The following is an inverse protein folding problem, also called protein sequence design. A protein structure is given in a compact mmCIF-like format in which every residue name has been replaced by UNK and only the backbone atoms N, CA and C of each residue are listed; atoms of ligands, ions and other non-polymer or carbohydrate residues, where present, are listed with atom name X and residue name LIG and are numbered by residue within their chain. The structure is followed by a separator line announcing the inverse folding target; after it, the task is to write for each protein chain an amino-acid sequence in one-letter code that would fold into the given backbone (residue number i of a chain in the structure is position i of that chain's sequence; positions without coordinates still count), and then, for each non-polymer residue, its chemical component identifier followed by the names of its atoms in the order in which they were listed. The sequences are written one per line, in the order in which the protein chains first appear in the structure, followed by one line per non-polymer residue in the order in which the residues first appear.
data_IF_635213046925
#
_entry.id   IF_635213046925
#
_cell.length_a   1.000
_cell.length_b   1.000
_cell.length_c   1.000
_cell.angle_alpha   90.00
_cell.angle_beta   90.00
_cell.angle_gamma   90.00
#
_symmetry.space_group_name_H-M   'P 1'
#
loop_
_entity.id
_entity.type
_entity.pdbx_description
1 polymer ?
#
# COMPACT_ATOMS: atom_id res chain seq x y z
N UNK A 1 41.60 7.84 -25.01
CA UNK A 1 41.92 6.33 -25.15
C UNK A 1 42.10 5.55 -23.61
N UNK A 2 40.96 4.65 -23.17
CA UNK A 2 40.93 3.94 -24.08
C UNK A 2 39.26 3.42 -24.09
N UNK A 3 39.10 3.25 -25.71
CA UNK A 3 37.83 2.93 -25.74
C UNK A 3 38.27 1.19 -25.69
N UNK A 4 37.47 0.24 -26.29
CA UNK A 4 37.69 -1.27 -25.99
C UNK A 4 37.39 -1.70 -24.78
N UNK A 5 36.11 -2.53 -24.28
CA UNK A 5 36.07 -4.08 -25.39
C UNK A 5 34.34 -4.29 -26.25
N UNK A 6 33.75 -4.40 -27.20
CA UNK A 6 32.94 -4.46 -27.32
C UNK A 6 32.20 -5.56 -27.58
N UNK A 7 32.70 -6.69 -26.89
CA UNK A 7 31.68 -8.12 -26.79
C UNK A 7 31.96 -8.11 -25.05
N UNK A 8 31.87 -7.67 -23.84
CA UNK A 8 31.61 -7.98 -22.54
C UNK A 8 30.27 -8.27 -22.77
N UNK A 9 29.64 -9.80 -22.43
CA UNK A 9 28.22 -9.73 -21.77
C UNK A 9 28.15 -8.85 -20.45
N UNK A 10 27.34 -8.24 -20.95
CA UNK A 10 26.24 -6.89 -20.02
C UNK A 10 26.26 -7.70 -18.77
N UNK A 11 26.74 -8.33 -17.60
CA UNK A 11 25.92 -9.02 -16.58
C UNK A 11 25.58 -7.58 -15.28
N UNK A 12 24.17 -7.84 -14.98
CA UNK A 12 23.40 -6.90 -13.84
C UNK A 12 23.89 -8.14 -12.70
N UNK A 13 23.96 -7.28 -11.41
CA UNK A 13 24.37 -8.34 -10.09
C UNK A 13 23.31 -7.85 -9.39
N UNK A 14 22.19 -8.38 -9.14
CA UNK A 14 21.22 -7.49 -7.81
C UNK A 14 21.60 -8.51 -6.31
N UNK A 15 21.18 -8.60 -5.61
CA UNK A 15 21.16 -8.71 -4.39
C UNK A 15 19.60 -9.15 -3.91
N UNK A 16 19.00 -10.62 -3.77
CA UNK A 16 17.88 -10.83 -2.93
C UNK A 16 18.14 -11.27 -2.11
N UNK A 17 16.82 -11.21 -0.70
CA UNK A 17 16.93 -12.12 0.68
C UNK A 17 16.80 -13.33 0.17
N UNK A 18 17.32 -14.44 1.17
CA UNK A 18 17.79 -15.47 1.24
C UNK A 18 16.28 -16.23 1.37
N UNK A 19 15.46 -16.11 1.48
CA UNK A 19 13.82 -16.64 2.24
C UNK A 19 13.22 -16.54 0.97
N UNK A 20 13.73 -15.18 -0.21
CA UNK A 20 13.04 -15.05 -1.62
C UNK A 20 13.30 -15.86 -2.59
N UNK A 21 14.82 -16.33 -2.85
CA UNK A 21 15.56 -17.43 -3.84
C UNK A 21 14.28 -18.11 -4.50
N UNK A 22 13.88 -19.00 -3.37
CA UNK A 22 12.76 -20.20 -3.34
C UNK A 22 11.83 -19.43 -4.29
N UNK A 23 10.79 -18.37 -4.42
CA UNK A 23 10.00 -17.61 -5.04
C UNK A 23 10.26 -16.67 -6.24
N UNK A 24 11.47 -16.58 -6.26
CA UNK A 24 12.09 -16.08 -7.34
C UNK A 24 12.15 -17.58 -8.12
N UNK A 25 13.10 -18.28 -8.07
CA UNK A 25 13.20 -19.55 -8.92
C UNK A 25 11.77 -20.46 -9.06
N UNK A 26 10.45 -20.41 -8.26
CA UNK A 26 9.31 -21.17 -8.28
C UNK A 26 9.17 -22.28 -8.18
N UNK A 27 8.16 -22.63 -8.11
CA UNK A 27 7.80 -24.05 -7.65
C UNK A 27 8.77 -25.21 -8.73
N UNK A 28 9.68 -25.92 -8.80
CA UNK A 28 10.41 -26.86 -10.40
C UNK A 28 11.12 -25.79 -10.86
N UNK A 29 11.53 -24.44 -10.69
CA UNK A 29 11.93 -23.51 -11.52
C UNK A 29 11.42 -22.50 -12.45
N UNK A 30 9.99 -22.74 -12.19
CA UNK A 30 8.77 -22.31 -13.58
C UNK A 30 9.06 -21.06 -13.48
N UNK A 31 9.03 -20.01 -12.43
CA UNK A 31 8.97 -18.93 -12.46
C UNK A 31 9.94 -18.22 -13.09
N UNK A 32 11.56 -18.70 -12.67
CA UNK A 32 12.72 -18.08 -13.10
C UNK A 32 12.83 -18.53 -14.64
N UNK A 33 12.22 -19.69 -15.14
CA UNK A 33 12.18 -19.96 -16.60
C UNK A 33 11.65 -19.41 -17.45
N UNK A 34 10.46 -19.06 -17.07
CA UNK A 34 9.44 -18.27 -17.87
C UNK A 34 10.21 -16.88 -18.08
N UNK A 35 10.88 -16.32 -16.97
CA UNK A 35 11.63 -14.97 -16.77
C UNK A 35 12.43 -14.99 -18.13
N UNK A 36 13.20 -16.34 -18.10
CA UNK A 36 14.58 -16.27 -19.12
C UNK A 36 13.61 -16.00 -20.54
N UNK A 37 12.62 -17.04 -20.20
CA UNK A 37 12.04 -17.24 -21.82
C UNK A 37 11.39 -16.15 -22.52
N UNK A 38 10.86 -15.11 -21.56
CA UNK A 38 10.27 -13.80 -21.80
C UNK A 38 10.70 -12.70 -22.00
N UNK A 39 12.25 -12.96 -21.23
CA UNK A 39 13.31 -12.17 -21.29
C UNK A 39 14.48 -12.18 -22.30
N UNK A 40 14.63 -13.38 -23.22
CA UNK A 40 15.72 -13.79 -23.50
C UNK A 40 17.09 -13.77 -22.86
N UNK A 41 17.23 -13.84 -21.31
CA UNK A 41 17.78 -13.54 -20.77
C UNK A 41 19.04 -14.38 -19.78
N UNK A 42 20.04 -14.90 -19.81
CA UNK A 42 20.49 -16.22 -18.45
C UNK A 42 20.63 -15.58 -17.77
N UNK A 43 20.01 -16.06 -16.59
CA UNK A 43 20.22 -15.70 -15.08
C UNK A 43 20.26 -16.34 -14.07
N UNK A 44 21.57 -16.49 -13.45
CA UNK A 44 22.14 -17.66 -12.04
C UNK A 44 22.15 -17.05 -10.99
N UNK A 45 21.28 -17.41 -10.04
CA UNK A 45 21.17 -17.26 -8.76
C UNK A 45 21.46 -18.09 -7.69
N UNK A 46 22.41 -17.89 -7.34
CA UNK A 46 23.19 -18.52 -5.88
C UNK A 46 22.86 -18.35 -4.42
N UNK A 47 23.14 -19.26 -3.92
CA UNK A 47 22.50 -19.50 -2.35
C UNK A 47 22.71 -18.49 -1.65
N UNK A 48 23.60 -17.76 -1.34
CA UNK A 48 23.90 -16.21 -1.22
C UNK A 48 22.87 -15.21 -1.26
N UNK A 49 22.10 -15.40 -2.44
CA UNK A 49 21.48 -13.79 -2.48
C UNK A 49 21.79 -13.05 -3.61
N UNK A 50 22.58 -13.78 -4.42
CA UNK A 50 23.34 -12.93 -5.60
C UNK A 50 22.92 -13.46 -6.69
N UNK A 51 21.85 -12.86 -7.40
CA UNK A 51 21.46 -13.05 -8.72
C UNK A 51 22.39 -12.34 -9.64
N UNK A 52 22.69 -13.37 -10.58
CA UNK A 52 23.51 -12.63 -12.17
C UNK A 52 22.69 -12.63 -13.34
N UNK A 53 22.25 -11.74 -13.90
CA UNK A 53 21.36 -11.76 -14.99
C UNK A 53 22.62 -11.31 -16.40
N UNK A 54 22.70 -12.35 -16.94
CA UNK A 54 23.65 -12.35 -18.33
C UNK A 54 22.17 -11.77 -19.54
N UNK A 55 23.15 -10.69 -20.19
CA UNK A 55 22.13 -10.30 -21.75
C UNK A 55 23.16 -9.73 -22.35
N UNK A 56 22.41 -10.20 -23.83
CA UNK A 56 23.58 -9.50 -24.53
C UNK A 56 22.94 -7.88 -24.83
N UNK A 57 21.45 -7.54 -24.40
CA UNK A 57 20.91 -6.00 -24.82
C UNK A 57 20.64 -5.76 -23.39
N UNK A 58 21.07 -4.75 -23.30
CA UNK A 58 20.39 -3.59 -22.18
C UNK A 58 18.94 -3.98 -21.66
N UNK A 59 18.47 -3.42 -22.08
CA UNK A 59 17.05 -3.48 -22.24
C UNK A 59 16.42 -4.60 -21.94
N UNK A 60 16.74 -6.05 -22.17
CA UNK A 60 16.14 -7.66 -21.66
C UNK A 60 16.96 -7.70 -20.35
N UNK A 61 18.30 -7.40 -19.80
CA UNK A 61 18.92 -7.47 -18.74
C UNK A 61 18.38 -6.68 -17.99
N UNK A 62 17.51 -4.78 -17.78
CA UNK A 62 16.59 -4.32 -16.94
C UNK A 62 15.27 -4.83 -17.22
N UNK A 63 14.88 -5.40 -17.79
CA UNK A 63 13.00 -5.92 -17.92
C UNK A 63 13.23 -7.04 -17.19
N UNK A 64 14.45 -8.37 -17.10
CA UNK A 64 14.84 -9.52 -16.51
C UNK A 64 14.93 -9.00 -14.73
N UNK A 65 15.82 -8.05 -14.65
CA UNK A 65 16.01 -7.51 -13.43
C UNK A 65 14.73 -6.55 -12.45
N UNK A 66 13.83 -6.00 -13.43
CA UNK A 66 12.51 -5.78 -12.90
C UNK A 66 11.71 -6.39 -12.54
N UNK A 67 11.57 -7.77 -13.52
CA UNK A 67 10.80 -8.76 -12.89
C UNK A 67 11.52 -9.61 -11.65
N UNK A 68 12.43 -9.97 -11.76
CA UNK A 68 13.14 -10.69 -10.10
C UNK A 68 12.94 -9.66 -8.82
N UNK A 69 13.03 -8.02 -9.14
CA UNK A 69 12.97 -7.14 -8.07
C UNK A 69 11.49 -7.06 -7.77
N UNK A 70 10.34 -6.60 -8.88
CA UNK A 70 9.35 -7.34 -8.51
C UNK A 70 8.18 -8.11 -7.31
N UNK A 71 9.05 -9.45 -8.36
CA UNK A 71 9.01 -10.67 -7.42
C UNK A 71 9.39 -10.52 -5.95
N UNK A 72 10.43 -9.84 -5.89
CA UNK A 72 10.98 -9.68 -4.43
C UNK A 72 10.48 -8.61 -3.28
N UNK A 73 9.57 -7.63 -4.19
CA UNK A 73 9.41 -6.89 -3.23
C UNK A 73 7.69 -7.88 -2.50
N UNK A 74 8.31 -7.65 -1.13
CA UNK A 74 6.78 -7.96 -0.07
C UNK A 74 6.61 -6.49 0.27
N UNK A 75 5.12 -6.85 0.01
CA UNK A 75 4.39 -6.35 0.81
C UNK A 75 4.00 -6.69 1.90
N UNK A 76 3.99 -5.61 2.92
CA UNK A 76 3.61 -5.94 4.08
C UNK A 76 2.68 -5.01 4.61
N UNK A 77 1.60 -5.09 5.20
CA UNK A 77 0.92 -4.29 5.65
C UNK A 77 0.52 -4.91 7.63
N UNK A 78 0.47 -3.54 8.72
CA UNK A 78 0.14 -4.09 9.85
C UNK A 78 -1.31 -3.34 10.41
N UNK A 79 -2.23 -3.96 10.60
CA UNK A 79 -3.18 -3.09 10.95
C UNK A 79 -3.92 -3.69 12.51
N UNK A 80 -4.67 -2.73 12.74
CA UNK A 80 -5.01 -3.52 14.46
C UNK A 80 -6.81 -3.38 13.83
N UNK A 81 -7.22 -4.25 14.67
CA UNK A 81 -8.93 -4.40 14.76
C UNK A 81 -9.53 -4.52 16.23
N UNK A 82 -10.30 -4.09 16.32
CA UNK A 82 -11.06 -4.69 18.46
C UNK A 82 -10.70 -5.83 18.32
N UNK A 83 -10.84 -6.46 19.28
CA UNK A 83 -10.83 -7.37 19.88
C UNK A 83 -11.93 -8.46 19.54
N UNK A 84 -13.55 -7.77 19.88
CA UNK A 84 -14.51 -8.47 19.59
C UNK A 84 -14.72 -9.01 18.21
N UNK A 85 -14.06 -8.73 16.88
CA UNK A 85 -14.16 -8.31 16.06
C UNK A 85 -12.91 -9.62 14.89
N UNK A 86 -12.19 -9.96 16.12
CA UNK A 86 -11.36 -10.63 15.56
C UNK A 86 -11.81 -12.36 15.44
N UNK A 87 -12.82 -12.69 15.70
CA UNK A 87 -13.61 -14.08 15.59
C UNK A 87 -14.13 -13.67 14.36
N UNK A 88 -14.66 -12.37 13.42
CA UNK A 88 -15.29 -12.75 12.37
C UNK A 88 -14.73 -12.33 11.14
N UNK A 89 -12.92 -12.06 11.39
CA UNK A 89 -12.34 -12.21 10.47
C UNK A 89 -11.41 -13.26 10.23
N UNK A 90 -11.26 -14.25 11.27
CA UNK A 90 -10.81 -15.39 11.69
C UNK A 90 -12.29 -16.23 10.55
N UNK A 91 -13.76 -16.28 10.96
CA UNK A 91 -14.87 -17.00 10.75
C UNK A 91 -14.59 -18.08 11.67
N UNK A 92 -15.79 -19.24 11.45
CA UNK A 92 -15.76 -19.91 12.16
C UNK A 92 -14.87 -21.33 11.80
N UNK A 93 -14.15 -21.44 12.43
CA UNK A 93 -12.64 -22.56 12.63
C UNK A 93 -11.94 -22.29 11.29
N UNK A 94 -11.63 -20.83 11.29
CA UNK A 94 -11.02 -20.12 10.42
C UNK A 94 -10.96 -20.44 8.87
N UNK A 95 -12.10 -20.48 8.45
CA UNK A 95 -12.76 -20.33 7.50
C UNK A 95 -12.74 -19.43 6.34
N UNK A 96 -13.06 -18.25 7.49
CA UNK A 96 -13.41 -16.79 6.44
C UNK A 96 -11.69 -16.04 6.10
N UNK A 97 -10.56 -16.34 6.81
CA UNK A 97 -9.43 -15.79 6.51
C UNK A 97 -8.95 -16.81 5.27
N UNK A 98 -8.90 -18.36 5.68
CA UNK A 98 -8.45 -19.16 4.82
C UNK A 98 -9.08 -18.95 3.21
N UNK A 99 -10.10 -18.50 3.35
CA UNK A 99 -10.81 -18.34 1.77
C UNK A 99 -9.89 -16.59 1.57
N UNK A 100 -9.72 -15.89 2.54
CA UNK A 100 -8.86 -14.99 1.90
C UNK A 100 -7.60 -15.06 1.81
N UNK A 101 -6.91 -15.65 2.01
CA UNK A 101 -5.61 -15.91 2.24
C UNK A 101 -5.48 -16.64 0.81
N UNK A 102 -6.56 -17.98 0.35
CA UNK A 102 -6.72 -18.14 -0.74
C UNK A 102 -6.88 -17.13 -2.01
N UNK A 103 -7.83 -16.43 -1.84
CA UNK A 103 -8.63 -15.41 -3.25
C UNK A 103 -7.27 -14.54 -3.14
N UNK A 104 -6.85 -14.36 -2.63
CA UNK A 104 -5.91 -13.00 -2.40
C UNK A 104 -4.37 -13.85 -2.54
N UNK A 105 -4.31 -15.34 -2.93
CA UNK A 105 -2.80 -15.25 -2.65
C UNK A 105 -2.02 -14.54 -1.68
N UNK A 106 -2.07 -14.24 -0.37
CA UNK A 106 -1.49 -13.82 0.65
C UNK A 106 -1.49 -14.28 2.13
N UNK A 107 -0.10 -14.07 2.42
CA UNK A 107 0.01 -14.87 3.35
C UNK A 107 -0.80 -13.82 5.21
N UNK A 108 -1.62 -13.99 6.07
CA UNK A 108 -2.23 -13.53 7.11
C UNK A 108 -2.27 -14.16 7.72
N UNK A 109 -2.16 -13.29 8.74
CA UNK A 109 -1.87 -13.42 10.51
C UNK A 109 -2.47 -12.86 11.17
N UNK A 110 -2.71 -13.28 12.19
CA UNK A 110 -3.70 -12.53 13.36
C UNK A 110 -3.58 -13.00 14.59
N UNK A 111 -3.12 -12.35 15.26
CA UNK A 111 -2.66 -12.64 16.85
C UNK A 111 -3.91 -12.00 17.77
N UNK A 112 -3.87 -12.49 19.35
CA UNK A 112 -4.97 -12.62 20.08
C UNK A 112 -5.13 -10.98 20.18
N UNK A 113 -4.34 -10.12 20.37
CA UNK A 113 -4.01 -8.73 20.78
C UNK A 113 -4.95 -8.06 19.82
N UNK A 114 -5.45 -8.18 18.42
CA UNK A 114 -6.26 -7.81 17.32
C UNK A 114 -5.17 -6.97 15.98
N UNK A 115 -3.53 -7.64 16.39
CA UNK A 115 -2.96 -6.78 15.34
C UNK A 115 -3.31 -8.16 14.20
N UNK A 116 -3.27 -7.67 12.94
CA UNK A 116 -2.97 -8.49 11.58
C UNK A 116 -2.36 -8.03 10.66
N UNK A 117 -1.03 -8.99 10.06
CA UNK A 117 0.06 -8.71 9.29
C UNK A 117 -0.55 -9.78 8.24
N UNK A 118 -0.49 -8.65 7.11
CA UNK A 118 -1.03 -9.39 5.99
C UNK A 118 0.81 -9.25 5.05
N UNK A 119 1.12 -10.31 4.38
CA UNK A 119 2.16 -10.61 3.73
C UNK A 119 1.72 -11.02 1.96
N UNK A 120 2.25 -9.86 0.95
CA UNK A 120 1.91 -10.33 -0.26
C UNK A 120 3.08 -10.00 -0.63
N UNK A 121 3.70 -10.62 -1.77
CA UNK A 121 4.58 -10.15 -2.94
C UNK A 121 3.29 -9.60 -4.05
N UNK A 122 2.09 -9.21 -3.82
CA UNK A 122 1.70 -7.80 -5.19
C UNK A 122 0.67 -7.00 -4.11
N UNK A 123 1.28 -6.14 -4.78
CA UNK A 123 0.11 -4.38 -4.23
C UNK A 123 -1.29 -4.66 -4.34
N UNK A 124 -2.01 -5.55 -5.41
CA UNK A 124 -3.06 -5.41 -5.74
C UNK A 124 -3.88 -6.42 -4.84
N UNK A 125 -3.11 -7.48 -4.60
CA UNK A 125 -3.50 -8.61 -3.52
C UNK A 125 -3.74 -8.12 -2.31
N UNK A 126 -2.96 -7.32 -2.15
CA UNK A 126 -2.54 -6.92 -0.22
C UNK A 126 -3.52 -6.19 -0.19
N UNK A 127 -4.26 -5.00 -1.09
CA UNK A 127 -5.23 -4.34 -1.10
C UNK A 127 -6.78 -5.00 -0.97
N UNK A 128 -6.94 -6.15 -1.73
CA UNK A 128 -7.67 -6.83 -1.89
C UNK A 128 -8.25 -7.70 -0.54
N UNK A 129 -7.12 -7.90 0.03
CA UNK A 129 -7.27 -8.32 1.83
C UNK A 129 -7.56 -7.43 2.65
N UNK A 130 -6.45 -6.57 2.31
CA UNK A 130 -7.06 -5.34 3.40
C UNK A 130 -8.54 -5.02 3.17
N UNK A 131 -8.98 -4.66 2.01
CA UNK A 131 -10.60 -4.47 1.89
C UNK A 131 -11.19 -5.18 2.40
N UNK A 132 -11.11 -6.77 1.64
CA UNK A 132 -12.19 -7.76 2.66
C UNK A 132 -11.74 -7.75 4.07
N UNK A 133 -10.70 -7.86 4.76
CA UNK A 133 -10.88 -7.78 6.02
C UNK A 133 -12.08 -6.50 6.90
N UNK A 134 -11.62 -5.43 5.99
CA UNK A 134 -12.21 -4.16 6.59
C UNK A 134 -13.43 -4.32 6.61
N UNK A 135 -13.96 -4.99 5.32
CA UNK A 135 -15.62 -4.69 5.25
C UNK A 135 -15.98 -6.28 5.88
N UNK A 136 -15.51 -6.61 6.33
CA UNK A 136 -15.76 -7.83 7.23
C UNK A 136 -15.79 -7.06 8.66
N UNK A 137 -15.23 -6.26 9.37
CA UNK A 137 -15.15 -5.74 10.48
C UNK A 137 -16.10 -4.32 10.31
N UNK A 138 -16.25 -3.44 9.23
CA UNK A 138 -16.55 -2.20 8.87
C UNK A 138 -18.24 -2.46 8.97
N UNK A 139 -18.83 -3.84 8.83
CA UNK A 139 -19.93 -3.96 8.77
C UNK A 139 -21.27 -3.48 9.70
N UNK A 140 -20.77 -1.71 9.90
CA UNK A 140 -21.99 -0.90 10.74
C UNK A 140 -21.83 0.19 9.36
N UNK A 141 -22.65 0.34 8.74
CA UNK A 141 -22.64 1.27 7.86
C UNK A 141 -21.66 2.15 6.82
N UNK A 142 -22.22 2.02 5.64
CA UNK A 142 -21.26 2.43 4.62
C UNK A 142 -21.43 3.89 5.02
N UNK A 143 -19.75 4.59 4.93
CA UNK A 143 -19.50 5.31 3.89
C UNK A 143 -17.68 5.03 4.37
N UNK A 144 -17.39 5.19 2.90
CA UNK A 144 -15.85 4.68 2.84
C UNK A 144 -14.80 5.18 3.39
N UNK A 145 -13.24 5.01 3.85
CA UNK A 145 -12.63 5.09 4.13
C UNK A 145 -11.92 5.94 2.72
N UNK A 146 -11.22 6.65 2.28
CA UNK A 146 -10.76 7.33 2.19
C UNK A 146 -10.76 7.84 0.22
N UNK A 147 -11.35 8.77 0.20
CA UNK A 147 -10.33 10.02 -0.67
C UNK A 147 -11.62 11.23 -0.29
N UNK A 148 -11.39 12.44 0.42
CA UNK A 148 -11.91 13.55 0.67
C UNK A 148 -11.32 14.26 -1.09
N UNK A 149 -12.23 14.03 -2.04
CA UNK A 149 -12.26 14.68 -3.15
C UNK A 149 -11.83 16.21 -3.51
N UNK A 150 -10.93 16.55 -3.61
CA UNK A 150 -10.65 18.38 -3.83
C UNK A 150 -11.28 18.81 -4.77
N UNK A 151 -12.48 19.45 -3.85
CA UNK A 151 -13.10 20.48 -4.94
C UNK A 151 -14.57 20.01 -4.26
N UNK A 152 -15.36 18.95 -3.71
CA UNK A 152 -16.51 18.92 -3.13
C UNK A 152 -17.00 19.98 -1.71
N UNK A 153 -18.13 19.94 -1.54
CA UNK A 153 -18.47 20.84 -0.53
C UNK A 153 -19.07 19.83 0.21
N UNK A 154 -18.18 19.68 1.58
CA UNK A 154 -18.97 19.59 3.01
C UNK A 154 -19.07 20.43 3.94
N UNK A 155 -20.45 19.92 4.76
CA UNK A 155 -20.43 20.57 6.08
C UNK A 155 -19.81 20.17 7.47
N UNK A 156 -18.77 21.01 8.27
CA UNK A 156 -18.12 20.34 9.23
C UNK A 156 -18.42 21.46 9.99
N UNK A 157 -17.89 20.74 11.72
CA UNK A 157 -18.14 21.69 12.48
C UNK A 157 -16.87 22.22 13.23
N UNK A 158 -16.70 23.39 13.52
CA UNK A 158 -15.71 24.24 14.27
C UNK A 158 -15.10 23.55 15.51
N UNK A 159 -14.17 22.59 15.76
CA UNK A 159 -13.64 22.03 16.59
C UNK A 159 -12.52 23.11 17.51
N UNK A 160 -11.97 23.96 16.83
CA UNK A 160 -11.05 25.06 17.22
C UNK A 160 -10.94 26.55 16.35
N UNK A 161 -10.55 27.63 16.92
CA UNK A 161 -10.35 29.01 16.11
C UNK A 161 -8.72 29.28 16.70
N UNK A 162 -8.50 29.72 15.68
CA UNK A 162 -6.90 30.49 15.87
C UNK A 162 -7.40 32.18 15.24
N UNK A 163 -6.29 32.79 15.27
CA UNK A 163 -6.22 34.04 14.75
C UNK A 163 -5.93 34.51 12.84
N UNK A 164 -5.29 33.23 12.45
CA UNK A 164 -5.28 33.00 11.12
C UNK A 164 -6.64 32.04 10.20
N UNK A 165 -7.33 31.34 10.87
CA UNK A 165 -8.15 30.47 10.60
C UNK A 165 -9.05 29.73 11.52
N UNK A 166 -9.96 28.50 11.15
CA UNK A 166 -10.52 27.57 12.36
C UNK A 166 -10.28 26.24 11.75
N UNK A 167 -10.39 25.21 12.54
CA UNK A 167 -10.55 24.20 12.42
C UNK A 167 -11.84 23.53 12.32
N UNK A 168 -12.25 23.02 11.42
CA UNK A 168 -13.48 22.27 11.13
C UNK A 168 -12.96 21.06 10.97
N UNK A 169 -13.70 20.06 11.84
CA UNK A 169 -14.19 18.62 11.86
C UNK A 169 -15.36 18.49 10.63
N UNK A 170 -14.74 17.37 9.62
CA UNK A 170 -15.88 17.45 8.14
C UNK A 170 -16.50 15.56 8.82
N UNK A 171 -15.56 15.07 9.05
CA UNK A 171 -15.75 13.73 9.41
C UNK A 171 -15.10 13.15 10.31
N UNK A 172 -15.89 12.53 11.02
CA UNK A 172 -15.05 11.68 12.56
C UNK A 172 -13.61 11.24 12.22
N UNK A 173 -12.52 12.29 13.01
CA UNK A 173 -11.57 12.09 13.13
C UNK A 173 -10.60 12.69 11.61
N UNK A 174 -11.07 13.23 10.91
CA UNK A 174 -10.65 14.60 9.53
C UNK A 174 -11.40 15.93 9.97
N UNK A 175 -9.80 16.40 9.97
CA UNK A 175 -9.90 18.11 10.47
C UNK A 175 -9.00 18.72 9.13
N UNK A 176 -9.92 19.54 8.97
CA UNK A 176 -9.72 20.60 8.05
C UNK A 176 -9.28 22.31 8.38
N UNK A 177 -8.03 22.63 8.06
CA UNK A 177 -7.93 24.37 8.43
C UNK A 177 -8.32 25.03 7.21
N UNK A 178 -9.63 25.98 7.97
CA UNK A 178 -10.43 26.85 7.12
C UNK A 178 -9.39 28.25 7.18
N UNK A 179 -8.54 28.80 5.99
CA UNK A 179 -8.13 30.21 6.02
C UNK A 179 -8.95 31.32 6.67
N UNK A 180 -8.87 32.34 6.62
CA UNK A 180 -9.57 33.31 7.28
C UNK A 180 -10.14 34.05 6.64
N UNK A 181 -9.17 33.83 4.83
CA UNK A 181 -9.46 34.45 3.67
C UNK A 181 -10.40 33.42 2.78
N UNK A 182 -11.07 32.51 3.46
CA UNK A 182 -11.64 31.41 2.77
C UNK A 182 -13.39 31.68 3.76
N UNK A 183 -13.07 32.21 4.94
CA UNK A 183 -14.50 31.91 5.56
C UNK A 183 -15.40 33.18 5.74
N UNK A 184 -15.17 34.43 4.20
CA UNK A 184 -16.10 35.40 3.93
C UNK A 184 -15.08 36.19 2.86
N UNK A 185 -15.96 36.46 1.89
CA UNK A 185 -15.82 37.95 1.32
C UNK A 185 -15.62 38.89 1.30
N UNK A 186 -15.95 39.21 3.14
CA UNK A 186 -15.43 40.19 3.60
C UNK A 186 -14.22 40.64 4.05
N UNK A 187 -13.75 41.62 4.45
CA UNK A 187 -12.14 41.58 5.40
C UNK A 187 -12.55 41.55 6.60
N UNK A 188 -11.93 40.37 7.16
CA UNK A 188 -12.53 39.77 8.86
C UNK A 188 -11.27 40.24 9.80
N UNK A 189 -11.24 40.85 10.71
CA UNK A 189 -9.95 41.16 11.24
C UNK A 189 -9.87 39.46 12.51
N UNK A 190 -10.96 39.50 12.48
CA UNK A 190 -10.65 38.01 13.59
C UNK A 190 -11.85 36.98 13.34
N UNK A 191 -11.68 35.87 12.96
CA UNK A 191 -12.46 34.52 13.22
C UNK A 191 -12.95 34.72 14.21
N UNK A 192 -13.06 34.89 15.23
CA UNK A 192 -14.25 34.77 16.23
C UNK A 192 -15.64 35.60 15.81
N UNK A 193 -15.54 36.56 15.36
CA UNK A 193 -16.83 37.20 14.42
C UNK A 193 -17.47 37.10 13.63
N UNK A 194 -16.97 36.01 12.87
CA UNK A 194 -18.27 34.77 11.76
C UNK A 194 -17.51 33.43 12.57
N UNK A 195 -17.09 32.96 13.33
CA UNK A 195 -17.33 31.57 13.56
C UNK A 195 -17.00 30.91 15.18
N UNK A 196 -18.11 30.26 15.47
CA UNK A 196 -17.65 29.86 17.34
C UNK A 196 -17.24 28.56 17.45
N UNK A 197 -16.46 28.04 18.09
CA UNK A 197 -16.40 26.69 18.76
C UNK A 197 -17.61 26.03 18.72
N UNK A 198 -18.20 24.91 18.01
CA UNK A 198 -19.07 23.98 18.06
C UNK A 198 -20.27 24.86 16.68
N UNK A 199 -19.82 25.72 15.92
CA UNK A 199 -20.76 26.13 14.62
C UNK A 199 -20.81 25.30 13.49
N UNK A 200 -21.54 25.30 12.59
CA UNK A 200 -21.36 24.61 11.07
C UNK A 200 -21.10 25.19 10.19
N UNK A 201 -20.01 25.21 9.63
CA UNK A 201 -19.57 25.77 8.63
C UNK A 201 -19.37 24.42 7.27
N UNK A 202 -19.58 25.60 5.73
CA UNK A 202 -19.39 24.98 4.31
C UNK A 202 -18.28 25.19 4.08
N UNK A 203 -17.46 24.15 3.66
CA UNK A 203 -15.90 24.09 2.86
C UNK A 203 -16.29 23.24 1.65
N UNK A 204 -15.40 23.87 0.48
CA UNK A 204 -15.32 23.83 -0.70
C UNK A 204 -13.91 23.19 -1.08
#
# INVERSE_FOLDING_TARGET
RSEMSPSSPKYIMLKIPLDKIGAVIGTGGKVIKNIIEETGTEIDIQDDGSVYIYSTDTESAEKAKKMIEDITIEFEIKMRIPTNKIGEVIGTRGSTIKNIQESTNSNINVNDDGTLYIKSNNEESLLKAQKIIKDIVGKVKSDSVNDVKMGEEYTGIVVNTTSFGAFVEILPGVEGLLHISKLSDERVDRVEDIVKVGDKVKVI
#
